data_IF_590789895898
#
_entry.id   IF_590789895898
#
_cell.length_a   1.000
_cell.length_b   1.000
_cell.length_c   1.000
_cell.angle_alpha   90.00
_cell.angle_beta   90.00
_cell.angle_gamma   90.00
#
_symmetry.space_group_name_H-M   'P 1'
#
loop_
_entity.id
_entity.type
_entity.pdbx_description
1 polymer ?
#
# COMPACT_ATOMS: atom_id res chain seq x y z
N UNK A 1 -3.17 16.59 53.82
CA UNK A 1 -3.98 15.82 53.41
C UNK A 1 -4.55 16.50 52.02
N UNK A 2 -3.81 15.59 51.09
CA UNK A 2 -5.16 15.15 49.78
C UNK A 2 -5.09 16.39 48.97
N UNK A 3 -4.27 16.04 47.54
CA UNK A 3 -5.18 15.25 46.53
C UNK A 3 -3.59 15.66 45.26
N UNK A 4 -2.88 14.27 45.03
CA UNK A 4 -1.97 13.89 43.95
C UNK A 4 -3.86 13.42 43.34
N UNK A 5 -3.31 13.22 41.92
CA UNK A 5 -4.30 13.03 40.55
C UNK A 5 -4.89 13.32 40.23
N UNK A 6 -4.77 14.16 38.92
CA UNK A 6 -5.36 13.70 37.82
C UNK A 6 -5.19 14.09 36.57
N UNK A 7 -3.88 14.08 36.24
CA UNK A 7 -2.91 14.11 34.80
C UNK A 7 -2.93 12.65 34.24
N UNK A 8 -4.74 12.37 33.76
CA UNK A 8 -4.51 11.17 33.65
C UNK A 8 -4.25 10.70 32.08
N UNK A 9 -3.07 10.10 32.05
CA UNK A 9 -2.70 9.06 30.97
C UNK A 9 -3.52 8.78 29.68
N UNK A 10 -3.98 9.86 28.67
CA UNK A 10 -4.10 9.48 27.14
C UNK A 10 -3.30 9.15 26.52
N UNK A 11 -2.33 9.01 26.56
CA UNK A 11 -1.12 8.90 25.48
C UNK A 11 -0.74 7.37 25.63
N UNK A 12 -1.45 6.82 25.63
CA UNK A 12 -0.87 4.96 25.85
C UNK A 12 -1.73 3.30 25.48
N UNK A 13 -2.83 4.97 25.14
CA UNK A 13 -3.36 3.28 24.34
C UNK A 13 -3.67 3.24 22.84
N UNK A 14 -3.19 4.30 22.06
CA UNK A 14 -3.22 4.48 20.82
C UNK A 14 -1.84 4.02 19.73
N UNK A 15 -0.65 3.56 20.63
CA UNK A 15 0.44 3.13 19.91
C UNK A 15 0.63 1.97 19.74
N UNK A 16 -0.06 0.84 20.58
CA UNK A 16 0.21 -0.54 20.58
C UNK A 16 -0.74 -0.81 18.80
N UNK A 17 -2.01 0.17 18.80
CA UNK A 17 -3.00 -0.67 17.71
C UNK A 17 -2.60 0.04 16.21
N UNK A 18 -1.65 0.86 16.27
CA UNK A 18 -1.40 1.10 15.07
C UNK A 18 -0.06 0.44 14.90
N UNK A 19 1.07 0.31 15.36
CA UNK A 19 1.45 -1.31 15.21
C UNK A 19 1.37 -2.26 14.38
N UNK A 20 0.45 -2.63 15.72
CA UNK A 20 -0.30 -4.02 15.29
C UNK A 20 -1.04 -4.41 13.97
N UNK A 21 -2.02 -3.05 13.47
CA UNK A 21 -1.75 -2.56 11.74
C UNK A 21 -1.15 -2.77 10.67
N UNK A 22 -0.15 -2.42 11.33
CA UNK A 22 1.00 -1.85 10.09
C UNK A 22 1.83 -3.80 9.95
N UNK A 23 1.60 -4.14 11.06
CA UNK A 23 2.28 -5.64 11.45
C UNK A 23 1.45 -6.92 10.39
N UNK A 24 -0.04 -6.47 10.66
CA UNK A 24 -1.19 -7.02 9.77
C UNK A 24 -0.78 -6.66 8.08
N UNK A 25 -1.23 -5.33 8.01
CA UNK A 25 -0.83 -5.58 6.10
C UNK A 25 0.34 -5.69 5.80
N UNK A 26 1.57 -5.53 6.33
CA UNK A 26 2.96 -6.44 6.12
C UNK A 26 2.60 -7.48 6.14
N UNK A 27 2.21 -8.41 6.86
CA UNK A 27 1.97 -10.03 6.68
C UNK A 27 1.12 -10.11 5.72
N UNK A 28 -0.12 -9.31 5.11
CA UNK A 28 -1.12 -9.10 4.33
C UNK A 28 -0.25 -9.41 2.75
N UNK A 29 0.51 -8.30 2.72
CA UNK A 29 1.88 -7.89 1.16
C UNK A 29 2.01 -9.10 1.28
N UNK A 30 3.05 -9.61 2.29
CA UNK A 30 3.75 -10.78 1.87
C UNK A 30 3.11 -12.20 1.25
N UNK A 31 1.71 -12.54 1.98
CA UNK A 31 0.94 -13.16 1.73
C UNK A 31 0.33 -12.88 0.06
N UNK A 32 -0.19 -11.80 -0.01
CA UNK A 32 -0.11 -11.18 -1.59
C UNK A 32 0.57 -11.74 -2.58
N UNK A 33 1.90 -10.95 -2.35
CA UNK A 33 3.13 -11.33 -3.20
C UNK A 33 3.79 -12.64 -3.69
N UNK A 34 3.42 -13.30 -2.30
CA UNK A 34 3.75 -14.76 -2.50
C UNK A 34 2.92 -15.60 -3.39
N UNK A 35 1.53 -14.95 -3.33
CA UNK A 35 0.53 -16.37 -4.06
C UNK A 35 0.30 -15.17 -5.14
N UNK A 36 0.74 -14.34 -5.26
CA UNK A 36 0.85 -14.55 -7.23
C UNK A 36 1.97 -14.55 -8.09
N UNK A 37 3.19 -14.88 -7.16
CA UNK A 37 4.51 -15.75 -7.13
C UNK A 37 4.09 -16.81 -7.72
N UNK A 38 3.49 -17.78 -6.63
CA UNK A 38 2.68 -19.21 -6.58
C UNK A 38 1.96 -19.26 -7.84
N UNK A 39 1.04 -18.27 -8.32
CA UNK A 39 0.10 -18.20 -9.16
C UNK A 39 0.61 -18.41 -10.39
N UNK A 40 1.52 -17.56 -11.24
CA UNK A 40 2.38 -17.35 -12.03
C UNK A 40 3.68 -18.96 -12.09
N UNK A 41 3.94 -19.37 -11.14
CA UNK A 41 4.64 -20.98 -11.49
C UNK A 41 3.70 -22.12 -11.91
N UNK A 42 2.47 -22.01 -11.15
CA UNK A 42 1.09 -23.12 -11.85
C UNK A 42 0.71 -22.90 -13.33
N UNK A 43 0.86 -21.59 -13.40
CA UNK A 43 -0.10 -21.11 -15.21
C UNK A 43 0.94 -21.14 -16.36
N UNK A 44 2.21 -21.59 -16.02
CA UNK A 44 2.91 -22.57 -17.40
C UNK A 44 2.96 -21.32 -18.39
N UNK A 45 3.16 -19.48 -17.81
CA UNK A 45 3.38 -19.06 -18.83
C UNK A 45 4.51 -19.27 -19.27
N UNK A 46 4.72 -18.70 -20.79
CA UNK A 46 6.17 -18.71 -21.47
C UNK A 46 7.17 -17.53 -21.00
N UNK A 47 6.33 -16.21 -21.19
CA UNK A 47 7.06 -14.76 -20.29
C UNK A 47 6.65 -14.29 -19.40
N UNK A 48 7.18 -15.57 -18.15
CA UNK A 48 7.13 -14.75 -16.53
C UNK A 48 8.19 -13.40 -16.12
N UNK A 49 8.84 -13.09 -17.09
CA UNK A 49 10.00 -12.17 -16.81
C UNK A 49 9.25 -10.70 -16.44
N UNK A 50 8.50 -10.15 -17.55
CA UNK A 50 7.93 -8.61 -17.94
C UNK A 50 7.07 -8.78 -16.33
N UNK A 51 6.10 -10.07 -16.40
CA UNK A 51 5.58 -9.69 -15.18
C UNK A 51 5.91 -10.04 -13.55
N UNK A 52 7.31 -10.86 -13.90
CA UNK A 52 8.17 -10.64 -12.04
C UNK A 52 8.75 -9.86 -11.92
N UNK A 53 9.18 -8.93 -13.27
CA UNK A 53 9.98 -7.63 -12.59
C UNK A 53 8.67 -6.43 -12.16
N UNK A 54 7.49 -6.81 -12.96
CA UNK A 54 6.05 -5.74 -12.90
C UNK A 54 6.22 -6.09 -11.21
N UNK A 55 5.99 -7.26 -10.72
CA UNK A 55 5.76 -8.06 -9.45
C UNK A 55 6.83 -7.30 -7.80
N UNK A 56 7.94 -7.59 -8.23
CA UNK A 56 8.92 -6.73 -7.72
C UNK A 56 8.94 -5.65 -7.57
N UNK A 57 8.67 -4.98 -8.31
CA UNK A 57 8.42 -3.23 -8.75
C UNK A 57 7.18 -2.81 -7.77
N UNK A 58 5.93 -3.81 -7.41
CA UNK A 58 5.01 -3.18 -7.14
C UNK A 58 5.39 -3.41 -5.63
N UNK A 59 5.77 -4.62 -5.05
CA UNK A 59 6.07 -4.89 -3.92
C UNK A 59 7.06 -4.03 -3.46
N UNK A 60 8.10 -3.81 -3.83
CA UNK A 60 8.38 -3.07 -3.25
C UNK A 60 8.04 -1.77 -2.92
N UNK A 61 7.48 -0.93 -3.99
CA UNK A 61 6.45 0.01 -4.20
C UNK A 61 5.27 -0.14 -2.90
N UNK A 62 4.36 -1.16 -2.45
CA UNK A 62 3.56 -1.57 -1.84
C UNK A 62 4.49 -1.37 0.13
N UNK A 63 5.56 -2.20 0.01
CA UNK A 63 6.31 -2.13 1.77
C UNK A 63 6.55 -0.48 1.76
N UNK A 64 7.66 0.47 0.77
CA UNK A 64 7.84 1.61 0.63
C UNK A 64 6.46 2.34 1.04
N UNK A 65 5.74 2.38 0.46
CA UNK A 65 4.48 3.17 0.86
C UNK A 65 3.74 2.98 2.17
N UNK A 66 3.57 1.70 2.23
CA UNK A 66 2.86 1.23 3.56
C UNK A 66 3.85 1.59 5.00
N UNK A 67 5.29 1.23 4.94
CA UNK A 67 5.88 1.84 5.57
C UNK A 67 6.58 3.85 5.90
N UNK A 68 6.13 4.13 4.68
CA UNK A 68 5.86 5.80 4.95
C UNK A 68 4.42 6.52 5.56
N UNK A 69 3.72 5.67 5.68
CA UNK A 69 2.26 5.73 5.92
C UNK A 69 2.32 5.97 7.45
N UNK A 70 3.05 4.77 8.32
CA UNK A 70 3.37 4.76 9.36
C UNK A 70 4.31 4.94 9.64
N UNK A 71 5.24 5.74 9.59
CA UNK A 71 6.59 6.74 9.94
C UNK A 71 5.90 7.91 10.46
N UNK A 72 5.38 9.03 9.87
CA UNK A 72 5.11 10.13 9.85
C UNK A 72 3.87 10.37 8.89
N UNK A 73 3.07 12.24 9.89
CA UNK A 73 1.85 12.05 9.01
C UNK A 73 2.33 13.03 8.06
N UNK A 74 3.35 13.39 7.49
CA UNK A 74 4.20 13.83 6.55
C UNK A 74 3.46 12.66 5.26
N UNK A 75 4.22 11.24 5.87
CA UNK A 75 4.46 10.27 5.23
C UNK A 75 3.31 9.73 4.70
N UNK A 76 2.16 9.75 5.84
CA UNK A 76 0.79 10.23 5.41
C UNK A 76 -0.40 10.27 4.04
N UNK A 77 0.17 11.83 4.10
CA UNK A 77 0.22 13.08 3.44
C UNK A 77 0.34 12.56 2.20
N UNK A 78 1.82 11.90 2.10
CA UNK A 78 2.36 11.49 0.74
C UNK A 78 1.47 10.50 -0.22
N UNK A 79 1.33 9.55 0.57
CA UNK A 79 0.50 8.01 0.54
C UNK A 79 -0.66 8.56 -0.04
N UNK A 80 -1.63 9.76 0.82
CA UNK A 80 -2.68 9.55 -0.42
C UNK A 80 -2.53 10.87 -1.27
N UNK A 81 -2.11 11.32 -1.60
CA UNK A 81 -1.31 12.46 -2.74
C UNK A 81 -0.85 11.33 -3.69
N UNK A 82 0.08 10.59 -3.86
CA UNK A 82 -0.20 9.12 -4.62
C UNK A 82 -1.18 8.36 -5.33
N UNK A 83 -2.00 7.99 -4.27
CA UNK A 83 -3.08 7.34 -4.56
C UNK A 83 -3.72 8.24 -5.24
N UNK A 84 -4.36 9.18 -4.94
CA UNK A 84 -4.90 10.10 -5.36
C UNK A 84 -4.21 10.45 -6.95
N UNK A 85 -3.35 10.78 -6.86
CA UNK A 85 -2.37 11.03 -8.65
C UNK A 85 -3.28 9.70 -9.14
N UNK A 86 -2.52 8.60 -8.72
CA UNK A 86 -2.96 7.14 -9.28
C UNK A 86 -4.10 7.12 -9.93
N UNK A 87 -5.11 7.64 -9.57
CA UNK A 87 -6.25 7.66 -9.19
C UNK A 87 -6.90 8.78 -10.73
N UNK A 88 -6.97 9.68 -10.22
CA UNK A 88 -6.90 10.53 -11.74
C UNK A 88 -5.88 10.07 -12.73
N UNK A 89 -4.95 9.52 -12.49
CA UNK A 89 -4.15 9.59 -13.81
C UNK A 89 -5.40 8.03 -14.88
N UNK A 90 -5.55 7.68 -13.70
CA UNK A 90 -6.34 6.34 -14.16
C UNK A 90 -7.67 6.58 -14.88
N UNK A 91 -8.66 7.64 -14.18
CA UNK A 91 -9.57 8.48 -14.83
C UNK A 91 -9.62 9.02 -15.93
N UNK A 92 -8.29 9.32 -16.01
CA UNK A 92 -7.93 10.90 -17.34
C UNK A 92 -7.52 9.36 -18.61
N UNK A 93 -7.00 8.57 -18.33
CA UNK A 93 -6.78 7.52 -19.32
C UNK A 93 -7.89 6.59 -20.17
N UNK A 94 -8.93 6.46 -19.25
CA UNK A 94 -10.53 6.31 -19.76
C UNK A 94 -11.06 7.39 -20.42
N UNK A 95 -10.99 8.54 -20.22
CA UNK A 95 -11.63 9.27 -21.32
C UNK A 95 -10.86 9.87 -22.67
N UNK A 96 -8.66 9.87 -22.38
CA UNK A 96 -7.96 9.32 -23.12
C UNK A 96 -8.63 8.38 -24.30
N UNK A 97 -9.00 7.16 -24.43
CA UNK A 97 -9.13 6.27 -24.57
C UNK A 97 -10.75 6.14 -25.32
N UNK A 98 -11.46 6.55 -25.05
CA UNK A 98 -12.83 7.02 -25.57
C UNK A 98 -12.74 8.16 -26.68
N UNK A 99 -12.29 9.12 -26.47
CA UNK A 99 -11.93 10.14 -27.35
C UNK A 99 -10.99 9.92 -28.70
N UNK A 100 -9.95 8.84 -28.50
CA UNK A 100 -8.79 8.19 -29.16
C UNK A 100 -8.89 6.71 -29.29
N UNK A 101 -9.98 6.25 -29.62
CA UNK A 101 -10.29 4.48 -29.68
C UNK A 101 -9.28 4.28 -30.55
N UNK A 102 -8.29 3.14 -29.81
CA UNK A 102 -7.50 2.56 -30.94
C UNK A 102 -7.97 2.18 -32.07
N UNK A 103 -7.13 2.19 -33.22
CA UNK A 103 -7.31 1.59 -34.46
C UNK A 103 -8.01 0.66 -34.13
N UNK A 104 -8.12 -0.64 -33.95
CA UNK A 104 -7.91 -2.10 -34.36
C UNK A 104 -8.43 -2.72 -35.73
#
# INVERSE_FOLDING_TARGET
MDAHSKSRSDTEADIPKEITVQKVLNLYGIFLFLGLILSIFTHGIEDINGFLIFILISSVLYFFMLNLYFVSDFGRKVVFGMIGAIALFSLFMVFYLQINPAAH
#
